data_IF_340831996361
#
_entry.id   IF_340831996361
#
_cell.length_a   1.000
_cell.length_b   1.000
_cell.length_c   1.000
_cell.angle_alpha   90.00
_cell.angle_beta   90.00
_cell.angle_gamma   90.00
#
_symmetry.space_group_name_H-M   'P 1'
#
loop_
_entity.id
_entity.type
_entity.pdbx_description
1 polymer ?
#
# COMPACT_ATOMS: atom_id res chain seq x y z
N UNK A 1 54.20 -13.23 -38.84
CA UNK A 1 53.11 -12.67 -38.08
C UNK A 1 51.78 -12.28 -38.66
N UNK A 2 50.67 -13.33 -37.85
CA UNK A 2 49.52 -12.79 -38.32
C UNK A 2 48.73 -12.75 -38.06
N UNK A 3 48.16 -11.58 -37.38
CA UNK A 3 47.05 -11.06 -36.80
C UNK A 3 45.70 -11.50 -36.75
N UNK A 4 45.35 -12.32 -35.90
CA UNK A 4 43.64 -12.72 -35.85
C UNK A 4 42.84 -11.49 -35.20
N UNK A 5 42.05 -10.66 -35.69
CA UNK A 5 41.56 -10.07 -35.02
C UNK A 5 39.79 -10.59 -35.10
N UNK A 6 39.58 -11.16 -33.92
CA UNK A 6 38.56 -12.06 -33.41
C UNK A 6 37.37 -11.13 -33.72
N UNK A 7 36.46 -10.99 -33.82
CA UNK A 7 35.11 -10.27 -33.89
C UNK A 7 33.96 -11.28 -32.81
N UNK A 8 33.76 -11.10 -31.43
CA UNK A 8 32.65 -11.90 -31.21
C UNK A 8 32.10 -10.23 -30.83
N UNK A 9 31.02 -10.07 -31.07
CA UNK A 9 29.59 -10.72 -31.40
C UNK A 9 28.21 -10.87 -29.65
N UNK A 10 27.89 -10.21 -29.75
CA UNK A 10 26.26 -9.51 -29.24
C UNK A 10 26.40 -9.80 -27.69
N UNK A 11 26.64 -9.03 -26.97
CA UNK A 11 26.10 -9.11 -25.68
C UNK A 11 24.48 -8.08 -25.90
N UNK A 12 23.26 -9.14 -25.90
CA UNK A 12 22.04 -8.72 -25.73
C UNK A 12 21.81 -7.75 -24.62
N UNK A 13 21.88 -6.47 -24.27
CA UNK A 13 21.19 -5.88 -23.38
C UNK A 13 19.70 -6.16 -23.48
N UNK A 14 19.44 -7.00 -22.82
CA UNK A 14 17.90 -7.44 -22.18
C UNK A 14 17.36 -6.41 -21.60
N UNK A 15 17.26 -5.42 -22.00
CA UNK A 15 16.30 -4.50 -21.13
C UNK A 15 14.95 -4.77 -20.46
N UNK A 16 15.55 -5.64 -19.37
CA UNK A 16 13.95 -6.04 -18.67
C UNK A 16 13.14 -4.75 -18.54
N UNK A 17 12.38 -4.35 -19.41
CA UNK A 17 11.53 -3.56 -19.46
C UNK A 17 10.43 -3.98 -17.98
N UNK A 18 11.01 -3.33 -17.12
CA UNK A 18 10.31 -3.33 -15.13
C UNK A 18 9.16 -2.80 -16.11
N UNK A 19 8.09 -3.80 -16.14
CA UNK A 19 6.23 -3.17 -16.56
C UNK A 19 6.22 -2.38 -14.91
N UNK A 20 6.78 -1.30 -14.96
CA UNK A 20 6.21 -0.25 -13.64
C UNK A 20 4.72 -0.70 -14.10
N UNK A 21 4.13 -1.27 -13.25
CA UNK A 21 2.28 -1.41 -13.64
C UNK A 21 2.10 0.31 -12.67
N UNK A 22 1.66 1.24 -13.26
CA UNK A 22 1.35 2.02 -13.24
C UNK A 22 0.11 2.57 -13.06
N UNK A 23 -0.09 2.65 -11.47
CA UNK A 23 -1.26 1.82 -10.53
C UNK A 23 -2.29 3.50 -10.44
N UNK A 24 -2.10 4.13 -11.09
CA UNK A 24 -2.40 5.69 -10.76
C UNK A 24 -1.96 6.28 -9.57
N UNK A 25 -2.39 7.36 -9.09
CA UNK A 25 -1.48 8.36 -8.02
C UNK A 25 -2.51 7.72 -6.86
N UNK A 26 -2.68 7.15 -5.48
CA UNK A 26 -2.25 7.14 -4.34
C UNK A 26 -4.43 7.70 -4.30
N UNK A 27 -4.31 8.93 -4.07
CA UNK A 27 -5.37 9.76 -4.39
C UNK A 27 -6.77 8.81 -4.77
N UNK A 28 -6.28 8.68 -6.32
CA UNK A 28 -7.16 8.15 -7.33
C UNK A 28 -7.95 7.19 -7.36
N UNK A 29 -6.85 6.25 -6.61
CA UNK A 29 -7.27 5.03 -6.65
C UNK A 29 -8.42 4.70 -5.21
N UNK A 30 -7.70 5.51 -4.02
CA UNK A 30 -8.44 5.08 -2.38
C UNK A 30 -9.79 6.07 -2.95
N UNK A 31 -10.21 6.98 -4.02
CA UNK A 31 -11.29 7.79 -3.90
C UNK A 31 -11.98 6.44 -4.66
N UNK A 32 -11.91 5.36 -5.43
CA UNK A 32 -12.97 4.09 -5.72
C UNK A 32 -13.46 3.38 -4.64
N UNK A 33 -12.60 3.33 -3.89
CA UNK A 33 -13.24 1.91 -2.73
C UNK A 33 -14.58 2.60 -2.47
N UNK A 34 -14.72 1.50 -1.68
CA UNK A 34 -16.14 1.99 -0.96
C UNK A 34 -15.13 2.00 0.27
N UNK A 35 -16.95 2.53 1.47
CA UNK A 35 -15.92 2.97 2.77
C UNK A 35 -15.87 1.61 3.40
N UNK A 36 -16.11 1.03 3.09
CA UNK A 36 -15.86 -0.35 3.76
C UNK A 36 -14.09 -1.02 3.77
N UNK A 37 -14.37 -0.88 1.78
CA UNK A 37 -12.62 -1.29 1.97
C UNK A 37 -12.21 -0.39 2.60
N UNK A 38 -12.27 0.97 2.58
CA UNK A 38 -11.18 2.62 3.14
C UNK A 38 -11.13 1.86 4.34
N UNK A 39 -11.61 1.36 5.47
CA UNK A 39 -11.64 1.09 6.79
C UNK A 39 -10.49 0.10 6.72
N UNK A 40 -10.77 -1.32 5.99
CA UNK A 40 -10.21 -2.23 5.85
C UNK A 40 -8.89 -2.42 5.25
N UNK A 41 -8.83 -1.70 4.60
CA UNK A 41 -7.21 -0.99 3.54
C UNK A 41 -6.49 -0.29 4.88
N UNK A 42 -6.94 0.36 5.43
CA UNK A 42 -6.34 1.19 6.54
C UNK A 42 -5.04 0.46 7.34
N UNK A 43 -6.30 -0.55 8.52
CA UNK A 43 -5.81 -1.68 8.73
C UNK A 43 -4.59 -2.38 7.86
N UNK A 44 -4.66 -2.88 6.52
CA UNK A 44 -3.75 -3.59 6.32
C UNK A 44 -2.59 -2.51 5.67
N UNK A 45 -2.65 -1.31 5.71
CA UNK A 45 -1.62 -0.52 5.54
C UNK A 45 -0.82 -0.27 6.50
N UNK A 46 -1.49 -0.13 7.89
CA UNK A 46 -1.13 0.37 8.87
C UNK A 46 0.59 -0.82 9.21
N UNK A 47 0.77 -1.71 8.93
CA UNK A 47 1.61 -2.43 9.20
C UNK A 47 2.43 -3.13 7.91
N UNK A 48 2.22 -2.77 6.60
CA UNK A 48 2.66 -3.06 5.68
C UNK A 48 3.08 -2.10 4.70
N UNK A 49 4.48 -2.20 4.28
CA UNK A 49 5.91 -1.26 3.38
C UNK A 49 5.51 -0.08 2.84
N UNK A 50 4.17 0.03 2.52
CA UNK A 50 3.00 0.87 1.35
C UNK A 50 2.61 2.25 2.38
N UNK A 51 3.81 3.06 3.39
CA UNK A 51 2.86 4.04 3.68
C UNK A 51 2.54 5.24 3.07
N UNK A 52 2.94 5.40 1.39
CA UNK A 52 1.95 6.09 0.93
C UNK A 52 1.16 5.88 0.82
N UNK A 53 0.27 4.48 0.73
CA UNK A 53 -0.63 4.41 0.65
C UNK A 53 -1.56 4.83 1.69
N UNK A 54 -1.08 4.45 3.21
CA UNK A 54 -2.14 4.71 4.44
C UNK A 54 -1.81 6.12 4.53
N UNK A 55 -1.69 7.16 4.41
CA UNK A 55 -1.86 8.94 4.10
C UNK A 55 -3.18 8.98 3.13
N UNK A 56 -3.09 8.44 1.78
CA UNK A 56 -4.22 8.77 0.98
C UNK A 56 -5.30 8.13 1.64
N UNK A 57 -5.56 6.85 1.96
CA UNK A 57 -6.69 6.43 2.58
C UNK A 57 -7.00 7.10 3.78
N UNK A 58 -6.58 7.76 4.99
CA UNK A 58 -6.96 8.27 6.36
C UNK A 58 -7.32 9.92 5.66
N UNK A 59 -6.93 10.49 4.34
CA UNK A 59 -6.95 11.24 4.14
C UNK A 59 -8.83 11.07 3.87
N UNK A 60 -8.61 10.27 2.34
CA UNK A 60 -10.33 10.13 2.21
C UNK A 60 -11.06 9.08 3.35
N UNK A 61 -10.97 8.55 4.37
CA UNK A 61 -11.59 8.80 5.13
C UNK A 61 -12.08 9.69 5.75
N UNK A 62 -11.40 10.87 6.29
CA UNK A 62 -11.59 12.27 6.96
C UNK A 62 -12.06 12.61 5.84
N UNK A 63 -12.00 12.76 4.73
CA UNK A 63 -13.24 13.51 3.57
C UNK A 63 -14.11 13.29 3.73
N UNK A 64 -14.39 11.95 4.00
CA UNK A 64 -15.83 11.24 3.89
C UNK A 64 -16.43 11.11 5.40
N UNK A 65 -15.66 11.76 6.19
CA UNK A 65 -16.78 11.68 7.31
C UNK A 65 -16.56 10.28 8.45
N UNK A 66 -15.59 9.42 7.91
CA UNK A 66 -16.07 8.18 8.47
C UNK A 66 -15.18 8.02 9.28
N UNK A 67 -14.60 8.80 10.14
CA UNK A 67 -13.71 9.05 11.84
C UNK A 67 -14.41 8.77 12.73
N UNK A 68 -15.66 9.26 12.08
CA UNK A 68 -16.67 9.16 13.41
C UNK A 68 -17.78 7.71 12.98
N UNK A 69 -17.40 7.26 12.15
CA UNK A 69 -18.40 6.32 11.75
C UNK A 69 -18.20 4.55 12.51
N UNK A 70 -19.20 4.20 13.30
CA UNK A 70 -19.09 3.02 13.98
C UNK A 70 -18.87 1.51 13.16
N UNK A 71 -19.43 1.45 11.79
CA UNK A 71 -19.13 0.60 10.94
C UNK A 71 -18.12 0.59 10.57
N UNK A 72 -17.51 1.71 10.38
CA UNK A 72 -15.50 2.02 9.55
C UNK A 72 -14.98 1.00 11.05
N UNK A 73 -15.19 2.11 12.03
CA UNK A 73 -14.24 1.70 13.41
C UNK A 73 -14.21 0.39 13.70
N UNK A 74 -15.52 -0.84 13.49
CA UNK A 74 -15.97 -1.70 13.93
C UNK A 74 -15.34 -2.82 12.40
N UNK A 75 -14.97 -2.34 11.48
CA UNK A 75 -14.51 -2.89 10.47
C UNK A 75 -13.10 -3.09 10.47
N UNK A 76 -12.63 -2.23 11.16
CA UNK A 76 -11.00 -1.95 11.48
C UNK A 76 -10.77 -2.96 12.42
N UNK A 77 -11.33 -2.28 13.51
CA UNK A 77 -10.95 -3.24 14.76
C UNK A 77 -10.58 -4.90 14.06
N UNK A 78 -12.27 -5.33 13.59
CA UNK A 78 -12.35 -6.73 13.54
C UNK A 78 -10.77 -6.83 12.61
N UNK A 79 -10.64 -6.47 11.30
CA UNK A 79 -9.63 -6.69 10.57
C UNK A 79 -7.88 -6.57 11.38
N UNK A 80 -7.59 -5.61 12.51
CA UNK A 80 -7.19 -5.23 13.48
C UNK A 80 -6.49 -6.27 14.14
N UNK A 81 -7.40 -6.81 14.57
CA UNK A 81 -7.02 -7.98 15.75
C UNK A 81 -6.85 -9.13 14.76
N UNK A 82 -7.24 -9.33 13.75
CA UNK A 82 -6.94 -10.54 12.75
C UNK A 82 -5.63 -10.91 12.72
N UNK A 83 -5.20 -9.43 12.47
CA UNK A 83 -4.22 -9.09 11.88
C UNK A 83 -3.23 -9.31 12.84
N UNK A 84 -3.20 -9.37 13.49
CA UNK A 84 -2.56 -8.74 15.29
C UNK A 84 -1.71 -9.86 15.85
N UNK A 85 -3.33 -10.98 15.73
CA UNK A 85 -2.92 -12.82 15.89
C UNK A 85 -1.69 -13.10 15.23
N UNK A 86 -2.00 -12.89 13.81
CA UNK A 86 -0.92 -13.82 13.19
C UNK A 86 0.56 -13.00 13.68
N UNK A 87 0.69 -11.64 13.27
CA UNK A 87 2.10 -11.43 13.58
C UNK A 87 2.26 -11.49 15.01
N UNK A 88 1.94 -11.38 16.01
CA UNK A 88 2.06 -11.10 17.67
C UNK A 88 2.47 -9.96 17.65
N UNK A 89 1.90 -8.98 17.57
CA UNK A 89 2.08 -7.23 17.78
C UNK A 89 0.67 -6.58 18.26
N UNK A 90 1.05 -5.49 18.76
CA UNK A 90 -0.47 -4.79 19.39
C UNK A 90 -0.84 -4.44 19.02
N UNK A 91 -2.49 -4.00 18.72
CA UNK A 91 -2.90 -3.19 17.42
C UNK A 91 -3.03 -1.86 18.06
N UNK A 92 -2.61 -1.11 16.91
CA UNK A 92 -2.61 0.10 17.25
C UNK A 92 -4.56 0.66 17.09
N UNK A 93 -5.05 2.26 17.23
CA UNK A 93 -6.00 2.00 17.72
C UNK A 93 -6.42 3.17 16.06
N UNK A 94 -7.98 2.91 15.93
CA UNK A 94 -8.63 3.40 14.64
C UNK A 94 -8.37 4.96 14.26
N UNK A 95 -8.32 5.86 15.63
CA UNK A 95 -7.69 6.99 15.96
C UNK A 95 -5.94 7.12 15.95
N UNK A 96 -5.23 6.53 16.24
CA UNK A 96 -3.90 6.79 16.11
C UNK A 96 -3.56 6.01 14.79
N UNK A 97 -4.03 5.17 14.06
CA UNK A 97 -3.92 4.51 12.26
C UNK A 97 -4.18 5.88 11.40
N UNK A 98 -5.29 6.99 11.77
CA UNK A 98 -5.76 7.67 11.25
C UNK A 98 -4.71 9.22 10.83
N UNK A 99 -3.68 9.32 12.01
CA UNK A 99 -2.71 10.32 12.86
C UNK A 99 -1.38 9.92 12.11
N UNK A 100 -1.46 8.48 11.80
CA UNK A 100 0.03 7.78 11.41
C UNK A 100 0.14 8.45 10.17
N UNK A 101 1.21 9.56 10.07
CA UNK A 101 1.97 9.93 9.05
C UNK A 101 3.63 8.41 8.97
N UNK A 102 2.94 7.68 8.16
CA UNK A 102 4.22 6.83 8.06
C UNK A 102 5.73 7.70 7.31
#
# INVERSE_FOLDING_TARGET
MKKYKLMLGSALLMGLSACTVFLGEPEERVAKFSDLELCTELADKTYKYHAEWQWAISDEIKKRALDSSDRCMSSYDTRMTRLMRKIKASPISFSEALDNKG
#
